data_IF_044029746691
#
_entry.id   IF_044029746691
#
_cell.length_a   1.000
_cell.length_b   1.000
_cell.length_c   1.000
_cell.angle_alpha   90.00
_cell.angle_beta   90.00
_cell.angle_gamma   90.00
#
_symmetry.space_group_name_H-M   'P 1'
#
loop_
_entity.id
_entity.type
_entity.pdbx_description
1 polymer ?
#
# COMPACT_ATOMS: atom_id res chain seq x y z
N UNK A 1 -65.12 -10.25 -9.12
CA UNK A 1 -64.45 -11.55 -8.75
C UNK A 1 -63.68 -11.05 -10.00
N UNK A 2 -62.43 -11.29 -9.10
CA UNK A 2 -60.96 -11.10 -9.94
C UNK A 2 -60.07 -12.32 -10.14
N UNK A 3 -59.14 -12.58 -11.05
CA UNK A 3 -58.72 -14.21 -11.61
C UNK A 3 -57.44 -13.42 -10.71
N UNK A 4 -57.19 -14.75 -10.05
CA UNK A 4 -56.07 -14.90 -9.47
C UNK A 4 -54.18 -15.23 -10.38
N UNK A 5 -53.49 -14.41 -10.07
CA UNK A 5 -52.52 -14.51 -10.57
C UNK A 5 -51.36 -15.60 -10.31
N UNK A 6 -51.20 -16.34 -11.24
CA UNK A 6 -50.70 -17.84 -10.07
C UNK A 6 -49.15 -17.12 -11.05
N UNK A 7 -48.37 -17.00 -10.13
CA UNK A 7 -46.96 -17.00 -10.55
C UNK A 7 -45.87 -18.39 -10.72
N UNK A 8 -45.82 -18.94 -11.39
CA UNK A 8 -45.09 -19.89 -12.03
C UNK A 8 -43.69 -19.28 -11.93
N UNK A 9 -43.44 -19.64 -10.95
CA UNK A 9 -41.82 -20.05 -10.92
C UNK A 9 -41.05 -20.95 -11.78
N UNK A 10 -40.52 -20.29 -12.71
CA UNK A 10 -39.90 -21.55 -13.85
C UNK A 10 -38.46 -21.86 -12.96
N UNK A 11 -38.72 -23.17 -12.78
CA UNK A 11 -37.81 -24.29 -11.95
C UNK A 11 -36.20 -23.80 -12.64
N UNK A 12 -35.99 -23.74 -13.37
CA UNK A 12 -34.45 -23.46 -13.89
C UNK A 12 -34.20 -22.19 -13.75
N UNK A 13 -35.08 -21.15 -12.64
CA UNK A 13 -34.36 -20.08 -12.03
C UNK A 13 -33.80 -20.18 -10.81
N UNK A 14 -34.66 -21.17 -10.11
CA UNK A 14 -33.78 -21.35 -8.78
C UNK A 14 -32.46 -21.90 -8.75
N UNK A 15 -32.28 -22.61 -9.67
CA UNK A 15 -31.26 -23.38 -9.63
C UNK A 15 -30.26 -22.64 -10.11
N UNK A 16 -30.19 -21.48 -10.77
CA UNK A 16 -29.38 -20.36 -10.96
C UNK A 16 -28.68 -19.28 -9.77
N UNK A 17 -30.00 -19.10 -9.63
CA UNK A 17 -29.55 -18.17 -8.61
C UNK A 17 -28.84 -18.90 -7.48
N UNK A 18 -29.51 -20.06 -6.75
CA UNK A 18 -28.90 -20.88 -5.35
C UNK A 18 -26.99 -20.95 -6.37
N UNK A 19 -26.94 -20.92 -7.23
CA UNK A 19 -25.42 -21.14 -7.90
C UNK A 19 -24.95 -19.78 -7.80
N UNK A 20 -25.25 -18.79 -7.93
CA UNK A 20 -24.61 -17.67 -7.65
C UNK A 20 -24.35 -16.83 -6.31
N UNK A 21 -25.70 -17.41 -5.59
CA UNK A 21 -25.66 -17.45 -4.20
C UNK A 21 -24.40 -18.17 -3.35
N UNK A 22 -23.89 -19.29 -3.94
CA UNK A 22 -22.80 -20.57 -3.12
C UNK A 22 -21.84 -19.70 -3.96
N UNK A 23 -21.31 -19.16 -4.97
CA UNK A 23 -20.18 -18.34 -5.55
C UNK A 23 -19.94 -16.83 -4.72
N UNK A 24 -20.95 -16.45 -4.43
CA UNK A 24 -20.79 -14.92 -3.75
C UNK A 24 -20.51 -15.39 -2.10
N UNK A 25 -20.89 -16.23 -1.73
CA UNK A 25 -20.70 -16.69 -0.10
C UNK A 25 -19.37 -17.60 -0.12
N UNK A 26 -19.06 -18.16 -0.89
CA UNK A 26 -17.33 -18.67 -1.61
C UNK A 26 -16.27 -18.07 -1.24
N UNK A 27 -16.16 -16.61 -2.50
CA UNK A 27 -15.91 -15.64 -2.82
C UNK A 27 -15.46 -14.69 -1.41
N UNK A 28 -16.94 -14.35 -0.69
CA UNK A 28 -16.69 -13.93 0.84
C UNK A 28 -15.96 -14.60 1.62
N UNK A 29 -15.76 -16.18 1.47
CA UNK A 29 -14.97 -16.81 2.40
C UNK A 29 -13.95 -17.02 2.59
N UNK A 30 -13.48 -16.91 1.15
CA UNK A 30 -12.32 -16.42 0.42
C UNK A 30 -11.44 -15.04 1.16
N UNK A 31 -12.08 -14.07 0.91
CA UNK A 31 -11.72 -13.01 1.92
C UNK A 31 -11.44 -13.02 2.90
N UNK A 32 -12.21 -13.34 3.50
CA UNK A 32 -12.19 -13.67 5.33
C UNK A 32 -11.62 -14.74 5.91
N UNK A 33 -10.79 -15.77 5.32
CA UNK A 33 -9.59 -16.25 5.70
C UNK A 33 -8.32 -16.00 4.81
N UNK A 34 -8.02 -14.94 4.43
CA UNK A 34 -6.98 -14.21 3.63
C UNK A 34 -5.84 -14.19 4.86
N UNK A 35 -4.53 -14.75 4.69
CA UNK A 35 -3.51 -14.78 6.21
C UNK A 35 -2.82 -13.41 6.45
N UNK A 36 -2.97 -12.87 7.27
CA UNK A 36 -2.38 -11.75 7.71
C UNK A 36 -1.54 -11.36 7.15
N UNK A 37 -1.09 -10.12 6.72
CA UNK A 37 0.34 -9.74 6.25
C UNK A 37 1.29 -10.15 7.16
N UNK A 38 2.87 -10.91 7.10
CA UNK A 38 3.80 -11.18 7.45
C UNK A 38 4.70 -9.90 7.30
N UNK A 39 5.56 -9.94 8.43
CA UNK A 39 5.89 -8.92 8.51
C UNK A 39 7.41 -8.91 7.27
N UNK A 40 7.51 -7.11 7.44
CA UNK A 40 8.86 -7.12 5.89
C UNK A 40 9.87 -6.71 6.60
N UNK A 41 11.03 -6.75 5.73
CA UNK A 41 12.53 -6.81 5.88
C UNK A 41 13.14 -5.46 5.28
N UNK A 42 13.09 -4.47 6.09
CA UNK A 42 13.83 -3.54 4.84
C UNK A 42 15.52 -3.61 5.23
N UNK A 43 16.31 -4.01 4.55
CA UNK A 43 17.59 -3.89 4.48
C UNK A 43 18.31 -2.90 4.50
N UNK A 44 19.62 -2.41 4.67
CA UNK A 44 20.58 -1.61 4.25
C UNK A 44 21.09 -1.57 3.03
N UNK A 45 21.46 -0.77 2.54
CA UNK A 45 22.05 -0.39 1.01
C UNK A 45 23.13 -1.79 1.40
N UNK A 46 24.36 -1.63 2.40
CA UNK A 46 25.22 -2.28 2.69
C UNK A 46 25.15 -3.79 3.13
N UNK A 47 23.54 -4.34 3.42
CA UNK A 47 22.85 -5.34 3.66
C UNK A 47 23.24 -6.17 4.91
N UNK A 48 24.42 -5.14 6.29
CA UNK A 48 24.62 -5.42 7.14
C UNK A 48 23.34 -5.02 8.66
N UNK A 49 22.48 -4.68 7.90
CA UNK A 49 21.46 -3.99 9.20
C UNK A 49 19.89 -4.25 8.11
N UNK A 50 18.97 -4.60 9.34
CA UNK A 50 17.62 -4.58 8.92
C UNK A 50 16.44 -4.26 9.83
N UNK A 51 16.04 -3.35 9.19
CA UNK A 51 14.43 -2.89 9.74
C UNK A 51 13.13 -3.76 9.68
N UNK A 52 12.87 -4.71 10.93
CA UNK A 52 11.56 -5.43 10.83
C UNK A 52 10.42 -4.26 10.95
N UNK A 53 9.47 -4.85 10.26
CA UNK A 53 7.95 -4.01 10.45
C UNK A 53 6.82 -5.18 10.56
N UNK A 54 6.25 -4.93 11.93
CA UNK A 54 5.79 -5.75 12.43
C UNK A 54 4.31 -5.26 12.66
N UNK A 55 3.50 -6.00 11.29
CA UNK A 55 2.17 -5.80 10.86
C UNK A 55 1.45 -5.27 12.32
N UNK A 56 1.58 -6.35 13.02
CA UNK A 56 0.35 -6.52 14.57
C UNK A 56 0.60 -5.79 15.72
N UNK A 57 1.88 -4.71 15.41
CA UNK A 57 2.19 -4.15 16.17
C UNK A 57 2.60 -2.84 16.04
N UNK A 58 2.68 -1.72 16.66
CA UNK A 58 3.42 -0.30 16.44
C UNK A 58 4.43 -0.08 16.59
N UNK A 59 5.64 -0.85 17.84
CA UNK A 59 6.86 -1.62 17.75
C UNK A 59 7.42 -1.48 16.47
N UNK A 60 8.40 -1.14 16.33
CA UNK A 60 9.14 -1.93 14.80
C UNK A 60 11.12 -1.82 15.59
N UNK A 61 11.67 -2.44 14.67
CA UNK A 61 12.91 -3.08 15.97
C UNK A 61 14.39 -3.08 14.77
N UNK A 62 15.16 -2.41 14.67
CA UNK A 62 16.03 -2.20 13.88
C UNK A 62 17.11 -3.36 14.52
N UNK A 63 18.03 -4.39 13.42
CA UNK A 63 18.80 -5.20 14.09
C UNK A 63 20.24 -5.39 13.40
N UNK A 64 20.88 -6.29 13.02
CA UNK A 64 21.80 -6.47 12.55
C UNK A 64 21.62 -7.97 11.64
N UNK A 65 21.86 -7.73 9.92
CA UNK A 65 21.05 -8.61 9.02
C UNK A 65 21.40 -10.52 9.35
N UNK A 66 23.05 -10.53 10.58
CA UNK A 66 23.42 -11.41 10.57
C UNK A 66 23.35 -11.75 12.48
N UNK A 67 22.65 -11.28 12.59
CA UNK A 67 21.84 -11.25 14.11
C UNK A 67 20.54 -10.60 14.47
N UNK A 68 19.55 -11.36 14.42
CA UNK A 68 18.34 -10.82 14.34
C UNK A 68 17.66 -11.46 15.57
N UNK A 69 17.97 -11.87 16.59
CA UNK A 69 17.53 -12.60 18.21
C UNK A 69 17.23 -11.73 19.00
N UNK A 70 17.77 -10.05 18.84
CA UNK A 70 18.04 -9.26 20.04
C UNK A 70 17.78 -7.45 18.69
N UNK A 71 16.54 -6.83 18.98
CA UNK A 71 17.07 -5.89 18.33
C UNK A 71 18.71 -4.77 18.75
N UNK A 72 19.12 -3.93 17.78
CA UNK A 72 20.00 -2.62 18.01
C UNK A 72 19.27 -2.01 18.78
N UNK A 73 18.28 -1.29 18.60
CA UNK A 73 17.00 -0.57 19.11
C UNK A 73 15.44 -0.51 18.80
N UNK A 74 14.57 0.06 19.23
CA UNK A 74 13.23 -0.29 18.36
C UNK A 74 12.44 1.35 18.65
N UNK A 75 11.73 1.57 17.73
CA UNK A 75 10.60 2.66 18.08
C UNK A 75 9.38 2.49 17.82
N UNK A 76 8.47 3.23 17.82
CA UNK A 76 7.10 3.09 17.40
C UNK A 76 6.75 4.25 16.26
N UNK A 77 5.58 3.61 15.21
CA UNK A 77 4.97 4.42 14.33
C UNK A 77 3.49 4.45 14.72
N UNK A 78 2.87 5.30 14.48
CA UNK A 78 1.28 5.35 14.75
C UNK A 78 0.60 5.23 13.51
N UNK A 79 0.72 5.10 12.26
CA UNK A 79 0.23 4.99 11.02
C UNK A 79 1.03 3.48 10.21
N UNK A 80 0.08 3.02 9.48
CA UNK A 80 1.22 2.05 8.43
C UNK A 80 0.98 2.43 6.91
N UNK A 81 1.99 1.96 6.15
CA UNK A 81 1.48 1.89 4.16
C UNK A 81 2.74 3.37 4.33
N UNK A 82 3.57 3.68 5.06
CA UNK A 82 4.83 4.47 4.97
C UNK A 82 5.79 3.80 4.53
N UNK A 83 6.58 4.08 3.46
CA UNK A 83 7.95 3.63 2.79
C UNK A 83 9.21 3.99 3.63
N UNK A 84 10.05 2.84 4.29
CA UNK A 84 11.44 3.14 5.61
C UNK A 84 12.51 2.59 4.71
N UNK A 85 13.62 3.49 4.94
CA UNK A 85 15.23 3.56 4.63
C UNK A 85 15.91 3.22 5.79
N UNK A 86 16.56 2.43 5.81
CA UNK A 86 17.81 2.20 7.00
C UNK A 86 19.38 2.32 6.60
N UNK A 87 19.82 3.15 7.83
CA UNK A 87 21.29 3.79 7.76
C UNK A 87 22.34 2.09 7.64
N UNK A 88 23.45 2.53 6.84
CA UNK A 88 24.15 1.63 6.59
C UNK A 88 25.42 1.16 7.56
N UNK A 89 25.18 1.86 8.90
CA UNK A 89 25.82 1.69 10.11
C UNK A 89 24.12 1.01 11.42
N UNK A 90 23.12 1.02 10.24
CA UNK A 90 21.64 0.74 11.09
C UNK A 90 21.47 1.58 12.64
N UNK A 91 22.11 2.80 12.64
CA UNK A 91 21.95 3.90 13.86
C UNK A 91 20.97 4.90 13.39
N UNK A 92 20.40 5.28 11.83
CA UNK A 92 19.27 6.02 11.62
C UNK A 92 18.27 5.62 10.30
N UNK A 93 16.82 5.45 10.65
CA UNK A 93 15.57 5.17 9.95
C UNK A 93 14.81 6.60 9.74
N UNK A 94 15.02 6.94 7.85
CA UNK A 94 13.82 7.03 7.52
C UNK A 94 12.76 6.78 7.33
N UNK A 95 12.12 7.65 7.39
CA UNK A 95 10.30 7.54 7.25
C UNK A 95 9.84 7.96 6.38
N UNK A 96 9.66 7.68 5.12
CA UNK A 96 8.88 8.57 3.90
C UNK A 96 7.08 8.64 4.19
N UNK A 97 6.64 9.33 4.72
CA UNK A 97 5.56 9.20 5.42
C UNK A 97 4.60 9.47 3.96
N UNK A 98 4.14 8.31 3.08
CA UNK A 98 2.91 8.40 2.04
C UNK A 98 1.56 8.64 3.27
N UNK A 99 0.91 9.41 2.26
CA UNK A 99 -0.33 10.56 2.75
C UNK A 99 -1.57 10.16 1.96
N UNK A 100 -1.60 8.70 2.42
CA UNK A 100 -3.47 8.32 1.49
C UNK A 100 -4.44 8.75 2.54
N UNK A 101 -4.31 9.84 2.69
CA UNK A 101 -4.98 10.96 3.77
C UNK A 101 -6.67 11.15 3.43
N UNK A 102 -7.58 10.58 4.19
CA UNK A 102 -8.93 10.90 3.79
C UNK A 102 -9.36 12.53 4.24
N UNK A 103 -9.07 13.58 3.62
CA UNK A 103 -8.80 14.76 2.94
C UNK A 103 -8.68 15.66 4.19
N UNK A 104 -8.13 15.36 5.36
CA UNK A 104 -8.27 16.00 6.84
C UNK A 104 -6.86 16.13 7.41
N UNK A 105 -5.96 15.04 7.89
CA UNK A 105 -4.51 15.10 8.37
C UNK A 105 -3.08 15.30 7.20
N UNK A 106 -2.82 16.11 6.70
CA UNK A 106 -1.49 16.86 6.01
C UNK A 106 -0.10 16.93 7.40
N UNK A 107 -0.55 17.21 8.55
CA UNK A 107 0.51 17.84 9.11
C UNK A 107 1.02 16.36 9.80
N UNK A 108 1.07 14.99 9.18
CA UNK A 108 1.55 14.02 9.73
C UNK A 108 2.50 13.09 8.22
N UNK A 109 1.98 14.38 6.94
CA UNK A 109 3.11 13.79 5.65
C UNK A 109 4.46 14.52 5.26
N UNK A 110 5.13 14.10 5.18
CA UNK A 110 6.46 14.22 4.81
C UNK A 110 7.49 13.32 4.88
N UNK A 111 8.95 14.13 5.57
CA UNK A 111 10.02 12.63 5.41
C UNK A 111 10.39 13.19 6.95
N UNK A 112 10.44 11.58 7.90
CA UNK A 112 11.07 12.08 9.19
C UNK A 112 12.24 11.30 9.16
N UNK A 113 13.32 11.64 10.30
CA UNK A 113 14.47 10.73 10.56
C UNK A 113 14.59 10.57 11.89
N UNK A 114 14.67 9.07 12.05
CA UNK A 114 14.65 8.61 13.54
C UNK A 114 16.22 8.33 13.88
N UNK A 115 16.75 8.01 15.29
CA UNK A 115 17.12 7.11 15.78
C UNK A 115 17.30 6.70 17.04
N UNK A 116 18.07 5.91 17.40
CA UNK A 116 17.22 5.45 19.57
C UNK A 116 17.44 6.25 19.75
N UNK A 117 17.50 7.41 20.18
CA UNK A 117 16.76 8.53 21.18
C UNK A 117 15.43 8.91 20.74
N UNK A 118 15.03 9.37 19.83
CA UNK A 118 13.95 9.91 18.83
C UNK A 118 13.80 10.22 17.70
N UNK A 119 13.07 11.43 17.43
CA UNK A 119 13.07 11.75 15.70
C UNK A 119 14.15 13.02 15.99
N UNK A 120 15.22 13.12 15.11
CA UNK A 120 15.97 13.97 15.12
C UNK A 120 15.76 14.84 13.93
N UNK A 121 15.15 14.72 12.70
CA UNK A 121 14.97 15.43 11.60
C UNK A 121 13.24 15.60 11.10
N UNK A 122 12.65 16.58 10.65
CA UNK A 122 11.40 16.19 10.45
C UNK A 122 11.19 17.06 9.18
N UNK A 123 10.69 16.69 7.71
CA UNK A 123 10.31 17.69 7.30
C UNK A 123 8.73 17.73 6.58
N UNK A 124 8.05 18.00 6.92
CA UNK A 124 6.54 18.37 6.27
C UNK A 124 6.70 18.31 4.66
N UNK A 125 5.25 17.80 4.06
CA UNK A 125 4.91 17.67 2.35
C UNK A 125 4.44 19.22 2.05
N UNK A 126 4.55 20.06 2.62
CA UNK A 126 4.68 21.60 2.17
C UNK A 126 5.70 21.95 1.98
N UNK A 127 6.81 21.38 2.72
CA UNK A 127 8.13 21.78 2.18
C UNK A 127 8.83 21.28 1.48
N UNK A 128 8.06 20.00 0.80
CA UNK A 128 8.46 18.78 0.28
C UNK A 128 7.69 18.85 -1.31
N UNK A 129 6.90 19.49 -1.31
CA UNK A 129 5.44 19.29 -2.59
C UNK A 129 4.75 20.41 -2.13
N UNK A 130 4.30 21.52 -3.10
CA UNK A 130 3.66 22.72 -3.51
C UNK A 130 2.46 22.66 -3.73
N UNK A 131 2.29 21.62 -4.45
CA UNK A 131 0.69 21.14 -5.19
C UNK A 131 0.55 19.46 -5.47
N UNK A 132 0.27 18.60 -4.16
CA UNK A 132 -0.18 17.08 -4.46
C UNK A 132 -1.07 16.87 -5.23
N UNK A 133 -1.45 15.76 -5.56
CA UNK A 133 -2.69 15.36 -6.84
C UNK A 133 -3.51 14.09 -6.12
N UNK A 134 -4.29 14.46 -6.89
CA UNK A 134 -5.67 13.68 -6.08
C UNK A 134 -5.39 12.00 -6.80
N UNK A 135 -5.43 11.24 -6.01
CA UNK A 135 -5.45 9.37 -6.27
C UNK A 135 -6.83 8.73 -6.25
N UNK A 136 -7.24 7.22 -6.62
CA UNK A 136 -8.13 6.97 -6.70
C UNK A 136 -8.33 6.35 -5.51
N UNK A 137 -8.63 6.72 -3.99
CA UNK A 137 -9.43 5.57 -3.31
C UNK A 137 -10.38 6.89 -1.85
N UNK A 138 -11.23 7.66 -2.17
CA UNK A 138 -11.69 8.08 -3.91
C UNK A 138 -10.67 9.61 -3.68
N UNK A 139 -10.77 10.05 -2.83
CA UNK A 139 -10.35 11.41 -2.65
C UNK A 139 -8.92 11.91 -1.77
N UNK A 140 -7.70 10.69 -1.62
CA UNK A 140 -6.80 10.63 -1.62
C UNK A 140 -5.81 11.40 -2.14
N UNK A 141 -4.67 11.48 -1.72
CA UNK A 141 -3.59 12.75 -2.18
C UNK A 141 -2.45 12.88 -2.12
N UNK A 142 -2.05 11.45 -2.82
CA UNK A 142 -0.23 11.08 -3.06
C UNK A 142 0.47 12.52 -3.69
N UNK A 143 1.49 12.55 -2.59
CA UNK A 143 2.50 13.63 -2.32
C UNK A 143 4.01 13.55 -3.28
N UNK A 144 4.35 11.98 -2.90
CA UNK A 144 5.29 11.57 -3.89
C UNK A 144 4.99 10.64 -4.54
N UNK A 145 6.37 10.20 -5.44
CA UNK A 145 6.21 9.09 -6.63
C UNK A 145 6.97 7.71 -6.57
N UNK A 146 8.43 8.69 -5.68
CA UNK A 146 9.59 7.71 -5.64
C UNK A 146 10.42 8.42 -4.88
N UNK A 147 10.80 7.19 -3.95
CA UNK A 147 11.82 7.49 -3.11
C UNK A 147 12.86 6.28 -2.99
N UNK A 148 14.40 6.99 -2.72
CA UNK A 148 15.62 6.14 -3.34
C UNK A 148 16.45 6.21 -2.38
N UNK A 149 17.47 5.33 -2.06
CA UNK A 149 18.86 5.63 -1.36
C UNK A 149 20.28 5.94 -2.42
N UNK A 150 21.57 6.99 -2.23
CA UNK A 150 21.90 6.96 -3.66
C UNK A 150 23.33 7.44 -2.53
N UNK A 151 24.41 6.21 -1.76
CA UNK A 151 25.50 6.45 -0.92
C UNK A 151 25.19 6.96 0.53
N UNK A 152 25.51 7.65 1.16
CA UNK A 152 24.66 8.83 1.72
C UNK A 152 23.67 9.65 1.67
N UNK A 153 22.95 9.28 0.73
CA UNK A 153 21.99 10.49 0.81
C UNK A 153 20.51 9.47 0.06
N UNK A 154 19.07 10.08 1.40
CA UNK A 154 18.27 9.68 0.67
C UNK A 154 17.47 11.13 -0.69
N UNK A 155 16.91 10.14 -1.27
CA UNK A 155 16.39 11.16 -2.06
C UNK A 155 14.65 10.76 -2.54
N UNK A 156 13.80 11.92 -2.69
CA UNK A 156 12.61 11.72 -2.68
C UNK A 156 11.56 12.69 -3.48
N UNK A 157 11.08 11.99 -4.87
CA UNK A 157 10.62 12.50 -6.05
C UNK A 157 9.20 13.17 -5.00
N UNK A 158 8.23 14.37 -5.30
CA UNK A 158 7.28 14.83 -5.09
C UNK A 158 6.97 14.49 -6.11
N UNK A 159 5.50 14.43 -5.93
CA UNK A 159 4.54 13.82 -8.08
C UNK A 159 4.06 15.72 -8.59
N UNK A 160 4.56 16.63 -7.96
CA UNK A 160 4.74 18.00 -8.34
C UNK A 160 6.42 18.11 -9.50
N UNK A 161 6.93 17.05 -9.44
CA UNK A 161 8.32 17.37 -9.81
C UNK A 161 9.32 17.78 -9.07
N UNK A 162 8.82 18.31 -7.59
CA UNK A 162 9.99 18.60 -6.74
C UNK A 162 11.51 17.32 -6.31
N UNK A 163 12.32 17.38 -6.57
CA UNK A 163 13.39 16.34 -5.72
C UNK A 163 14.12 17.04 -4.81
N UNK A 164 13.75 15.98 -3.58
CA UNK A 164 15.02 16.80 -2.34
C UNK A 164 15.75 15.88 -1.80
N UNK A 165 17.08 15.98 -1.41
CA UNK A 165 17.89 15.24 -1.33
C UNK A 165 18.53 15.20 -0.06
N UNK A 166 17.96 14.85 1.28
CA UNK A 166 18.57 14.76 2.40
C UNK A 166 19.88 13.88 2.58
N UNK A 167 20.72 14.47 3.54
CA UNK A 167 22.05 13.81 4.11
C UNK A 167 21.53 13.02 5.51
N UNK A 168 21.42 11.27 4.90
CA UNK A 168 20.91 10.58 5.71
C UNK A 168 21.31 10.57 7.31
N UNK A 169 22.70 10.86 7.68
CA UNK A 169 22.65 10.85 8.85
C UNK A 169 22.31 11.75 10.05
N UNK A 170 22.10 12.58 8.96
CA UNK A 170 21.54 14.62 9.91
C UNK A 170 19.92 14.35 10.09
N UNK A 171 19.56 13.43 8.84
CA UNK A 171 18.22 14.04 8.12
C UNK A 171 18.01 15.59 7.47
N UNK A 172 19.32 15.95 7.15
CA UNK A 172 19.08 17.28 7.02
C UNK A 172 18.76 17.51 5.13
N UNK A 173 17.86 18.29 4.98
CA UNK A 173 17.94 19.04 3.67
C UNK A 173 18.89 19.52 2.97
N UNK A 174 20.18 18.83 2.05
CA UNK A 174 21.05 19.47 1.24
C UNK A 174 20.55 20.31 -0.15
N UNK A 175 20.02 19.25 -0.24
CA UNK A 175 19.11 20.02 -2.13
C UNK A 175 18.09 19.60 -2.45
N UNK A 176 17.49 20.78 -2.86
CA UNK A 176 16.03 20.95 -3.53
C UNK A 176 15.94 21.41 -4.72
N UNK A 177 15.40 20.63 -5.87
CA UNK A 177 15.15 21.00 -7.17
C UNK A 177 13.84 20.43 -8.32
N UNK A 178 14.13 21.25 -9.51
CA UNK A 178 12.84 20.82 -9.64
C UNK A 178 13.36 19.74 -10.87
N UNK A 179 12.40 18.54 -11.53
CA UNK A 179 12.13 17.48 -12.46
C UNK A 179 11.03 17.32 -13.04
N UNK A 180 11.10 16.26 -14.11
CA UNK A 180 9.34 16.17 -14.64
C UNK A 180 8.76 15.33 -13.53
N UNK A 181 8.03 15.79 -13.62
CA UNK A 181 6.65 15.64 -12.63
C UNK A 181 6.52 14.01 -12.78
N UNK A 182 5.35 13.71 -12.12
CA UNK A 182 4.98 12.09 -11.99
C UNK A 182 4.48 11.89 -13.06
N UNK A 183 4.10 10.83 -13.89
CA UNK A 183 3.52 10.46 -15.45
C UNK A 183 1.95 10.57 -14.42
N UNK A 184 1.05 10.57 -15.76
CA UNK A 184 -0.47 10.75 -15.45
C UNK A 184 -0.94 9.05 -14.99
N UNK A 185 0.13 7.79 -15.67
CA UNK A 185 -0.13 6.79 -15.23
C UNK A 185 0.17 6.36 -14.43
N UNK A 186 1.04 6.90 -13.05
CA UNK A 186 1.34 7.15 -12.17
C UNK A 186 0.27 6.72 -10.79
N UNK A 187 -0.36 5.27 -11.06
CA UNK A 187 -1.25 5.34 -10.65
C UNK A 187 -0.94 3.78 -9.33
N UNK A 188 -1.21 4.53 -7.83
CA UNK A 188 -0.71 3.07 -6.95
C UNK A 188 0.08 1.94 -7.25
N UNK A 189 1.43 2.23 -6.59
CA UNK A 189 2.06 1.29 -6.56
C UNK A 189 1.65 -0.25 -5.97
N UNK A 190 1.32 -1.06 -6.85
CA UNK A 190 1.23 -2.23 -6.37
C UNK A 190 2.10 -2.97 -5.02
N UNK A 191 1.63 -3.12 -3.77
CA UNK A 191 2.48 -3.27 -2.62
C UNK A 191 2.17 -4.94 -3.54
N UNK A 192 3.26 -5.66 -2.68
CA UNK A 192 3.24 -8.01 -3.42
C UNK A 192 1.93 -8.22 -2.50
N UNK A 193 1.72 -7.56 -1.77
CA UNK A 193 0.36 -7.77 -0.74
C UNK A 193 -0.97 -7.85 -1.81
N UNK A 194 -1.35 -6.72 -2.91
CA UNK A 194 -2.38 -6.49 -3.25
C UNK A 194 -2.81 -6.89 -4.78
N UNK A 195 -1.76 -7.53 -5.43
CA UNK A 195 -1.58 -8.59 -6.67
C UNK A 195 -2.25 -9.82 -6.26
N UNK A 196 -2.34 -10.12 -4.85
CA UNK A 196 -2.89 -11.29 -4.67
C UNK A 196 -3.88 -11.15 -4.62
N UNK A 197 -5.16 -9.96 -3.79
CA UNK A 197 -6.14 -9.86 -3.90
C UNK A 197 -6.82 -9.59 -5.12
N UNK A 198 -6.31 -8.75 -5.95
CA UNK A 198 -7.22 -8.32 -7.30
C UNK A 198 -7.05 -9.63 -8.32
N UNK A 199 -6.06 -10.54 -8.34
CA UNK A 199 -6.54 -11.39 -9.31
C UNK A 199 -7.07 -12.57 -9.09
N UNK A 200 -7.58 -12.57 -7.71
CA UNK A 200 -9.03 -13.15 -7.05
C UNK A 200 -10.07 -12.89 -7.66
N UNK A 201 -10.52 -11.68 -7.46
CA UNK A 201 -11.48 -10.97 -7.91
C UNK A 201 -11.83 -10.83 -9.41
N UNK A 202 -11.14 -10.73 -10.26
CA UNK A 202 -10.82 -10.72 -11.65
C UNK A 202 -10.99 -12.37 -12.55
N UNK A 203 -10.30 -12.62 -11.68
CA UNK A 203 -10.98 -14.19 -12.39
C UNK A 203 -12.22 -15.33 -11.67
N UNK A 204 -12.47 -14.22 -10.67
CA UNK A 204 -14.58 -14.56 -10.46
C UNK A 204 -15.14 -14.09 -11.46
N UNK A 205 -14.82 -12.92 -11.60
CA UNK A 205 -15.90 -12.46 -12.56
C UNK A 205 -15.68 -12.85 -14.34
N UNK A 206 -14.41 -13.21 -14.69
CA UNK A 206 -13.92 -14.00 -15.78
C UNK A 206 -15.22 -15.46 -15.61
N UNK A 207 -15.03 -16.07 -14.55
CA UNK A 207 -15.45 -17.44 -14.90
C UNK A 207 -17.00 -17.34 -14.28
N UNK A 208 -18.08 -16.18 -14.51
CA UNK A 208 -19.20 -16.09 -14.19
C UNK A 208 -19.55 -15.90 -15.38
N UNK A 209 -18.93 -14.74 -15.64
CA UNK A 209 -19.17 -14.48 -17.51
C UNK A 209 -19.20 -15.40 -18.57
N UNK A 210 -18.12 -16.61 -18.51
CA UNK A 210 -17.76 -17.71 -19.14
C UNK A 210 -19.01 -18.99 -18.83
N UNK A 211 -19.51 -18.90 -17.55
CA UNK A 211 -20.95 -19.76 -17.15
C UNK A 211 -22.45 -18.92 -18.15
N UNK A 212 -22.34 -17.51 -17.95
CA UNK A 212 -23.85 -16.90 -18.56
C UNK A 212 -23.52 -17.00 -20.27
N UNK A 213 -22.46 -16.78 -20.85
CA UNK A 213 -22.12 -17.42 -21.87
C UNK A 213 -22.43 -18.63 -22.48
N UNK A 214 -22.23 -19.65 -22.28
CA UNK A 214 -22.74 -20.92 -22.05
C UNK A 214 -24.04 -21.17 -22.24
N UNK A 215 -24.83 -20.45 -20.88
CA UNK A 215 -26.10 -21.27 -20.61
C UNK A 215 -27.05 -20.36 -21.95
N UNK A 216 -26.73 -19.15 -22.41
CA UNK A 216 -27.21 -18.55 -23.45
C UNK A 216 -26.91 -19.33 -24.87
N UNK A 217 -26.07 -20.28 -25.12
CA UNK A 217 -26.11 -20.62 -26.45
C UNK A 217 -26.61 -22.20 -26.64
N UNK A 218 -27.07 -22.57 -25.39
CA UNK A 218 -28.23 -23.94 -24.94
C UNK A 218 -29.13 -24.56 -25.33
N UNK A 219 -29.79 -22.73 -25.98
CA UNK A 219 -31.10 -23.09 -26.58
C UNK A 219 -31.25 -23.58 -27.97
N UNK A 220 -31.97 -25.08 -28.25
CA UNK A 220 -32.24 -25.30 -29.12
C UNK A 220 -33.29 -24.60 -29.63
N UNK A 221 -33.74 -24.35 -30.87
CA UNK A 221 -35.15 -23.37 -31.81
C UNK A 221 -36.12 -24.27 -31.60
#
# INVERSE_FOLDING_TARGET
>A
MFPGTGFLMREGSMRVTCLLLVLALGAAALQANAPPPEDDWIYSPNNQYVLRLTFRGNEQNVYKADDREKPLWSFRIDQWGHNFHVADDGTIVAEVRDSYYYMADKAEAGVLFRDRTGIIAEHSYESLCAQPRATGYENARQWHYQDYREGKFLHVRAVDGTLSRFDFATGKLVEQGRTEPAPESYGSRCSTAELAFGAGAALTVLALLALGLRLRRGRPA
#
